data_IF_731805419336
#
_entry.id   IF_731805419336
#
_cell.length_a   1.000
_cell.length_b   1.000
_cell.length_c   1.000
_cell.angle_alpha   90.00
_cell.angle_beta   90.00
_cell.angle_gamma   90.00
#
_symmetry.space_group_name_H-M   'P 1'
#
loop_
_entity.id
_entity.type
_entity.pdbx_description
1 polymer ?
#
# COMPACT_ATOMS: atom_id res chain seq x y z
N UNK A 1 -8.82 -6.98 47.12
CA UNK A 1 -9.73 -5.84 46.32
C UNK A 1 -9.24 -4.56 46.63
N UNK A 2 -8.65 -4.10 45.67
CA UNK A 2 -8.48 -4.12 44.27
C UNK A 2 -7.28 -3.41 43.93
N UNK A 3 -6.93 -3.54 42.40
CA UNK A 3 -7.57 -3.06 41.21
C UNK A 3 -6.67 -3.92 40.09
N UNK A 4 -6.66 -3.94 39.02
CA UNK A 4 -5.83 -4.90 37.67
C UNK A 4 -5.11 -3.28 37.77
N UNK A 5 -3.60 -3.68 37.50
CA UNK A 5 -2.85 -2.73 36.58
C UNK A 5 -2.70 -3.30 34.84
N UNK A 6 -3.97 -2.88 34.58
CA UNK A 6 -4.13 -3.79 33.54
C UNK A 6 -3.34 -2.29 32.35
N UNK A 7 -1.95 -2.12 31.97
CA UNK A 7 -1.17 -1.14 31.19
C UNK A 7 -1.52 -2.30 29.96
N UNK A 8 -2.61 -2.10 29.49
CA UNK A 8 -2.77 -2.19 27.98
C UNK A 8 -1.73 -1.86 27.57
N UNK A 9 -0.63 -2.92 26.54
CA UNK A 9 0.25 -2.67 25.69
C UNK A 9 -0.54 -2.54 24.47
N UNK A 10 -1.14 -1.26 24.18
CA UNK A 10 -1.63 -0.92 22.94
C UNK A 10 -1.17 -0.89 21.95
N UNK A 11 -1.50 -1.64 21.09
CA UNK A 11 -0.58 -1.86 20.22
C UNK A 11 -0.12 -0.18 19.46
N UNK A 12 1.19 -0.23 19.49
CA UNK A 12 1.76 0.96 18.74
C UNK A 12 2.00 0.24 18.04
N UNK A 13 1.69 -0.01 16.60
CA UNK A 13 1.96 0.00 15.95
C UNK A 13 2.16 1.29 14.98
N UNK A 14 3.20 1.94 14.82
CA UNK A 14 3.47 3.21 14.47
C UNK A 14 2.81 3.39 12.95
N UNK A 15 1.75 4.12 13.04
CA UNK A 15 1.17 4.75 11.68
C UNK A 15 2.40 5.38 11.10
N UNK A 16 2.74 4.95 9.97
CA UNK A 16 4.26 4.97 8.94
C UNK A 16 3.69 6.74 9.27
N UNK A 17 4.94 7.33 9.88
CA UNK A 17 4.97 8.63 9.74
C UNK A 17 4.54 9.24 8.18
N UNK A 18 3.49 10.03 8.15
CA UNK A 18 3.20 10.67 6.46
C UNK A 18 4.48 10.79 6.18
N UNK A 19 4.75 10.34 5.15
CA UNK A 19 6.24 10.58 4.20
C UNK A 19 5.68 12.04 3.55
N UNK A 20 6.93 12.99 3.66
CA UNK A 20 7.01 14.19 3.21
C UNK A 20 7.23 13.46 1.47
N UNK A 21 6.16 13.46 0.87
CA UNK A 21 6.04 13.72 -0.49
C UNK A 21 5.96 14.74 -0.89
N UNK A 22 7.49 14.56 -2.43
CA UNK A 22 7.19 16.04 -2.84
C UNK A 22 5.90 16.31 -3.59
N UNK A 23 5.63 17.40 -4.01
CA UNK A 23 4.69 17.97 -4.78
C UNK A 23 5.22 17.99 -6.07
N UNK A 24 4.92 16.32 -6.82
CA UNK A 24 5.52 16.02 -7.67
C UNK A 24 4.34 16.81 -9.10
N UNK A 25 3.82 17.62 -8.49
CA UNK A 25 2.51 18.48 -9.60
C UNK A 25 3.65 19.86 -9.65
N UNK A 26 4.65 20.13 -10.82
CA UNK A 26 5.06 21.32 -11.09
C UNK A 26 4.27 22.48 -11.78
N UNK A 27 2.76 21.71 -12.13
CA UNK A 27 1.66 22.92 -12.57
C UNK A 27 0.65 22.32 -11.42
N UNK A 28 0.12 23.24 -10.95
CA UNK A 28 -1.23 23.38 -10.23
C UNK A 28 -2.09 22.29 -10.09
N UNK A 29 -2.21 21.35 -9.59
CA UNK A 29 -4.11 20.45 -9.66
C UNK A 29 -3.55 18.79 -10.07
N UNK A 30 -3.80 18.05 -8.94
CA UNK A 30 -3.87 16.39 -9.31
C UNK A 30 -5.41 16.55 -10.43
N UNK A 31 -4.88 15.59 -11.04
CA UNK A 31 -6.28 15.16 -11.83
C UNK A 31 -7.10 14.00 -11.30
N UNK A 32 -6.62 13.58 -10.03
CA UNK A 32 -8.16 12.90 -8.85
C UNK A 32 -8.23 14.14 -8.03
N UNK A 33 -9.98 14.41 -8.00
CA UNK A 33 -10.36 14.31 -7.16
C UNK A 33 -10.35 14.78 -5.50
N UNK A 34 -9.12 13.78 -5.25
CA UNK A 34 -9.29 13.47 -3.92
C UNK A 34 -7.64 13.10 -3.59
N UNK A 35 -6.89 13.44 -3.04
CA UNK A 35 -5.32 13.40 -2.37
C UNK A 35 -5.67 12.23 -0.97
N UNK A 36 -5.01 10.88 -1.44
CA UNK A 36 -4.82 10.29 -0.25
C UNK A 36 -3.56 10.28 0.15
N UNK A 37 -2.28 11.10 -0.21
CA UNK A 37 -0.98 11.11 0.27
C UNK A 37 -1.12 11.67 1.48
N UNK A 38 -0.20 10.52 2.65
CA UNK A 38 -0.03 10.62 3.86
C UNK A 38 -1.49 10.49 4.89
N UNK A 39 -2.62 10.07 4.53
CA UNK A 39 -4.04 9.14 4.75
C UNK A 39 -3.52 8.18 4.95
N UNK A 40 -4.43 7.38 6.43
CA UNK A 40 -4.86 5.96 6.09
C UNK A 40 -5.07 5.39 4.52
N UNK A 41 -4.71 4.14 3.79
CA UNK A 41 -4.86 3.96 2.60
C UNK A 41 -6.55 3.35 2.63
N UNK A 42 -7.14 3.11 1.70
CA UNK A 42 -8.20 2.80 1.67
C UNK A 42 -8.17 1.42 1.52
N UNK A 43 -9.28 0.91 2.45
CA UNK A 43 -9.51 -0.61 2.65
C UNK A 43 -9.25 -1.27 1.38
N UNK A 44 -8.54 -2.53 1.46
CA UNK A 44 -9.00 -3.11 0.08
C UNK A 44 -9.88 -4.75 -0.21
N UNK A 45 -10.62 -4.41 -0.84
CA UNK A 45 -11.67 -5.26 -1.24
C UNK A 45 -11.49 -5.83 -2.92
N UNK A 46 -11.46 -7.15 -2.54
CA UNK A 46 -11.39 -7.95 -3.98
C UNK A 46 -12.35 -8.68 -4.20
N UNK A 47 -13.06 -8.38 -5.45
CA UNK A 47 -13.80 -9.88 -5.81
C UNK A 47 -13.23 -11.35 -5.85
N UNK A 48 -12.23 -11.12 -6.44
CA UNK A 48 -11.29 -12.17 -6.59
C UNK A 48 -10.15 -12.41 -6.28
N UNK A 49 -9.12 -13.23 -6.06
CA UNK A 49 -7.50 -12.89 -5.75
C UNK A 49 -6.91 -14.36 -6.90
N UNK A 50 -6.09 -13.42 -7.44
CA UNK A 50 -6.01 -14.76 -9.14
C UNK A 50 -4.82 -15.58 -8.61
N UNK A 51 -4.19 -14.94 -6.95
CA UNK A 51 -3.17 -16.03 -7.15
C UNK A 51 -3.09 -16.76 -5.44
N UNK A 52 -4.57 -17.03 -4.92
CA UNK A 52 -5.24 -17.85 -3.80
C UNK A 52 -6.00 -16.96 -3.28
N UNK A 53 -5.62 -16.82 -1.56
CA UNK A 53 -5.69 -16.29 -0.54
C UNK A 53 -5.70 -14.91 -0.67
N UNK A 54 -6.42 -14.44 0.25
CA UNK A 54 -5.60 -12.30 0.33
C UNK A 54 -4.39 -12.50 1.20
N UNK A 55 -3.77 -12.05 0.37
CA UNK A 55 -2.27 -11.81 0.87
C UNK A 55 -1.99 -11.12 2.22
N UNK A 56 -1.27 -11.25 2.98
CA UNK A 56 -0.80 -10.20 4.04
C UNK A 56 -0.49 -9.31 3.82
N UNK A 57 -1.09 -8.01 4.36
CA UNK A 57 -0.18 -6.90 4.31
C UNK A 57 0.02 -6.31 5.49
N UNK A 58 0.11 -6.68 6.32
CA UNK A 58 0.51 -6.42 7.82
C UNK A 58 1.90 -6.34 8.05
N UNK A 59 2.16 -4.42 7.92
CA UNK A 59 3.45 -4.03 8.34
C UNK A 59 4.59 -4.06 6.85
N UNK A 60 3.92 -4.22 5.89
CA UNK A 60 4.44 -4.25 4.50
C UNK A 60 4.21 -3.34 3.13
N UNK A 61 4.84 -3.20 3.22
CA UNK A 61 4.90 -2.01 2.03
C UNK A 61 4.00 -2.49 0.96
N UNK A 62 2.96 -2.26 0.39
CA UNK A 62 2.08 -2.73 -0.80
C UNK A 62 2.07 -1.76 -1.96
N UNK A 63 2.47 -2.17 -3.13
CA UNK A 63 2.56 -1.72 -3.91
C UNK A 63 1.68 -2.38 -5.21
N UNK A 64 0.59 -0.96 -5.54
CA UNK A 64 -0.88 -1.06 -6.00
C UNK A 64 -0.62 -0.54 -7.53
N UNK A 65 -0.64 -1.54 -8.81
CA UNK A 65 -0.75 -1.20 -10.36
C UNK A 65 -2.19 -1.57 -10.71
N UNK A 66 -1.87 -0.70 -11.18
CA UNK A 66 -3.98 -0.34 -11.65
C UNK A 66 -3.78 -0.24 -13.51
N UNK A 67 -3.78 -2.17 -13.87
CA UNK A 67 -3.77 -2.18 -15.11
C UNK A 67 -4.52 -3.17 -15.40
N UNK A 68 -4.88 -3.31 -17.21
CA UNK A 68 -5.39 -4.36 -18.28
C UNK A 68 -4.88 -4.73 -18.99
N UNK A 69 -5.46 -5.84 -19.38
CA UNK A 69 -5.09 -6.91 -20.53
C UNK A 69 -4.81 -6.05 -21.87
N UNK A 70 -5.40 -5.44 -21.73
CA UNK A 70 -5.39 -4.15 -23.47
C UNK A 70 -4.89 -2.82 -22.77
N UNK A 71 -4.18 -2.87 -21.90
CA UNK A 71 -3.23 -1.78 -21.91
C UNK A 71 -1.32 -1.56 -22.08
N UNK A 72 -0.85 -1.23 -23.47
CA UNK A 72 0.09 -1.55 -23.90
C UNK A 72 1.68 -1.42 -23.02
N UNK A 73 1.49 -0.24 -22.47
CA UNK A 73 2.73 0.64 -21.74
C UNK A 73 2.29 -0.34 -20.28
N UNK A 74 0.90 -0.23 -19.81
CA UNK A 74 1.23 -1.20 -18.18
C UNK A 74 1.79 -2.82 -19.15
N UNK A 75 1.96 -3.36 -19.91
CA UNK A 75 2.36 -4.64 -20.19
C UNK A 75 3.53 -4.57 -20.28
N UNK A 76 4.45 -3.82 -20.28
CA UNK A 76 5.77 -3.18 -21.16
C UNK A 76 6.17 -2.84 -19.87
N UNK A 77 5.76 -2.51 -18.51
CA UNK A 77 5.84 -2.66 -16.88
C UNK A 77 6.08 -3.59 -16.46
N UNK A 78 5.60 -4.23 -16.66
CA UNK A 78 5.25 -5.75 -15.70
C UNK A 78 6.13 -5.90 -14.87
N UNK A 79 7.51 -6.28 -15.98
CA UNK A 79 8.69 -7.59 -16.17
C UNK A 79 9.48 -6.58 -14.81
N UNK A 80 9.44 -5.55 -14.82
CA UNK A 80 10.20 -4.42 -14.18
C UNK A 80 9.61 -4.66 -12.56
N UNK A 81 8.54 -4.65 -12.24
CA UNK A 81 7.66 -4.91 -11.29
C UNK A 81 7.74 -6.31 -10.70
N UNK A 82 7.75 -7.31 -11.68
CA UNK A 82 7.65 -8.51 -11.28
C UNK A 82 9.39 -8.81 -10.40
N UNK A 83 10.62 -7.84 -11.04
CA UNK A 83 12.12 -7.71 -10.60
C UNK A 83 11.53 -6.96 -9.42
N UNK A 84 10.70 -6.00 -9.63
CA UNK A 84 11.22 -5.41 -7.78
C UNK A 84 10.50 -6.34 -6.86
N UNK A 85 9.21 -6.89 -6.80
CA UNK A 85 8.72 -8.07 -5.84
C UNK A 85 9.65 -8.87 -5.69
N UNK A 86 10.05 -9.44 -6.83
CA UNK A 86 11.33 -10.82 -6.65
C UNK A 86 12.13 -10.26 -5.25
N UNK A 87 12.76 -9.04 -5.62
CA UNK A 87 14.57 -8.11 -5.25
C UNK A 87 13.86 -7.70 -3.30
N UNK A 88 12.64 -7.68 -2.93
CA UNK A 88 12.33 -6.97 -1.79
C UNK A 88 10.96 -7.98 -1.44
N UNK A 89 11.03 -9.48 -1.83
CA UNK A 89 9.98 -10.18 -1.63
C UNK A 89 9.53 -10.35 -0.11
N UNK A 90 10.58 -9.97 0.78
CA UNK A 90 10.22 -10.15 2.31
C UNK A 90 9.37 -8.87 2.69
N UNK A 91 9.36 -7.66 2.36
CA UNK A 91 9.27 -6.43 2.60
C UNK A 91 8.24 -5.55 1.61
N UNK A 92 7.72 -6.33 0.72
CA UNK A 92 6.85 -5.76 -0.31
C UNK A 92 5.83 -6.93 -0.28
N UNK A 93 4.85 -6.32 -0.83
CA UNK A 93 3.23 -7.31 -1.37
C UNK A 93 3.17 -6.35 -2.73
#
# INVERSE_FOLDING_TARGET
MPAALLLALALQTPAAKPADYPSLTTKKELYAKVDLRGKAAPKLEAEKWLTGDAPDLKGKILILDFWATWCPPCRETIPELNAIAKKFAKDVV
#
